data_IF_910050177462
#
_entry.id   IF_910050177462
#
_cell.length_a   1.000
_cell.length_b   1.000
_cell.length_c   1.000
_cell.angle_alpha   90.00
_cell.angle_beta   90.00
_cell.angle_gamma   90.00
#
_symmetry.space_group_name_H-M   'P 1'
#
loop_
_entity.id
_entity.type
_entity.pdbx_description
1 polymer ?
#
# COMPACT_ATOMS: atom_id res chain seq x y z
N UNK A 1 16.15 -6.86 -23.08
CA UNK A 1 16.37 -6.63 -21.47
C UNK A 1 15.16 -4.98 -21.31
N UNK A 2 15.77 -4.23 -22.21
CA UNK A 2 15.18 -2.69 -22.36
C UNK A 2 13.40 -2.86 -22.40
N UNK A 3 12.88 -3.85 -23.19
CA UNK A 3 11.73 -3.89 -22.94
C UNK A 3 10.73 -4.24 -22.30
N UNK A 4 11.61 -5.71 -21.09
CA UNK A 4 11.04 -5.94 -20.28
C UNK A 4 10.78 -4.82 -18.76
N UNK A 5 11.80 -4.22 -18.58
CA UNK A 5 11.88 -2.64 -17.67
C UNK A 5 10.82 -1.59 -18.19
N UNK A 6 10.48 -1.40 -19.61
CA UNK A 6 9.51 -0.50 -20.11
C UNK A 6 7.97 -1.29 -19.31
N UNK A 7 8.03 -2.04 -19.95
CA UNK A 7 6.59 -3.07 -19.49
C UNK A 7 6.39 -2.89 -17.75
N UNK A 8 7.48 -3.19 -17.49
CA UNK A 8 7.40 -3.16 -15.54
C UNK A 8 7.37 -1.76 -15.18
N UNK A 9 7.55 -0.40 -15.97
CA UNK A 9 7.32 0.74 -15.58
C UNK A 9 5.51 1.12 -16.08
N UNK A 10 5.30 0.68 -17.07
CA UNK A 10 3.72 1.25 -16.96
C UNK A 10 3.05 0.28 -16.26
N UNK A 11 3.13 -1.25 -15.98
CA UNK A 11 2.21 -1.55 -14.99
C UNK A 11 2.78 -1.25 -13.58
N UNK A 12 3.41 -0.67 -12.99
CA UNK A 12 3.74 -0.02 -11.78
C UNK A 12 3.00 1.23 -12.04
N UNK A 13 3.33 2.36 -12.87
CA UNK A 13 2.48 3.13 -12.96
C UNK A 13 0.84 3.32 -13.04
N UNK A 14 0.29 2.05 -13.98
CA UNK A 14 -1.06 1.50 -13.24
C UNK A 14 -1.52 1.12 -12.19
N UNK A 15 -0.81 0.37 -11.67
CA UNK A 15 -0.87 0.39 -10.04
C UNK A 15 -1.30 1.08 -9.34
N UNK A 16 0.00 2.21 -9.39
CA UNK A 16 -0.06 3.85 -8.68
C UNK A 16 -1.38 4.20 -8.74
N UNK A 17 -1.92 4.77 -9.95
CA UNK A 17 -2.92 5.14 -10.34
C UNK A 17 -4.35 4.71 -10.07
N UNK A 18 -4.30 3.34 -9.69
CA UNK A 18 -5.22 2.35 -8.61
C UNK A 18 -5.18 2.70 -7.38
N UNK A 19 -3.91 2.63 -7.13
CA UNK A 19 -3.68 3.16 -5.88
C UNK A 19 -4.30 4.04 -5.03
N UNK A 20 -4.12 5.40 -5.72
CA UNK A 20 -4.72 6.84 -5.91
C UNK A 20 -5.87 7.45 -5.63
N UNK A 21 -6.77 6.75 -6.37
CA UNK A 21 -8.04 6.27 -6.72
C UNK A 21 -8.76 5.36 -5.56
N UNK A 22 -8.09 4.42 -5.25
CA UNK A 22 -8.77 3.84 -3.79
C UNK A 22 -8.47 4.60 -3.06
N UNK A 23 -7.74 5.20 -2.47
CA UNK A 23 -7.40 6.12 -1.10
C UNK A 23 -8.42 7.14 -1.38
N UNK A 24 -8.56 7.71 -2.70
CA UNK A 24 -9.49 8.91 -2.54
C UNK A 24 -10.96 8.47 -2.43
N UNK A 25 -11.49 7.20 -2.86
CA UNK A 25 -12.51 6.63 -2.68
C UNK A 25 -12.51 6.46 -0.68
N UNK A 26 -11.71 5.91 -0.65
CA UNK A 26 -11.61 5.55 1.11
C UNK A 26 -12.34 7.11 1.93
N UNK A 27 -10.96 7.94 1.41
CA UNK A 27 -11.22 9.33 2.24
C UNK A 27 -12.35 9.89 2.26
N UNK A 28 -13.18 9.89 1.09
CA UNK A 28 -14.88 9.96 0.99
C UNK A 28 -16.00 9.44 1.60
N UNK A 29 -15.46 8.41 1.56
CA UNK A 29 -16.67 7.82 2.61
C UNK A 29 -16.50 7.42 4.06
N UNK A 30 -14.77 7.91 4.35
CA UNK A 30 -14.74 8.05 6.00
C UNK A 30 -15.03 9.32 5.93
N UNK A 31 -14.62 10.82 5.36
CA UNK A 31 -15.18 11.77 5.31
C UNK A 31 -17.27 11.90 5.47
N UNK A 32 -17.31 10.94 4.60
CA UNK A 32 -19.31 11.00 4.95
C UNK A 32 -19.66 10.38 5.70
N UNK A 33 -19.31 9.44 6.58
CA UNK A 33 -18.82 8.59 7.58
C UNK A 33 -19.40 9.62 9.08
N UNK A 34 -17.77 10.05 9.20
CA UNK A 34 -17.19 11.02 9.97
C UNK A 34 -18.33 12.55 10.47
N UNK A 35 -19.49 12.91 9.16
CA UNK A 35 -20.27 14.03 9.53
C UNK A 35 -21.81 13.58 9.17
N UNK A 36 -21.68 12.16 9.29
CA UNK A 36 -23.29 11.63 9.51
C UNK A 36 -23.46 11.69 11.12
N UNK A 37 -24.41 11.61 11.67
CA UNK A 37 -25.06 11.37 13.11
C UNK A 37 -24.60 9.77 13.22
N UNK A 38 -24.32 8.93 14.50
CA UNK A 38 -23.58 7.46 14.94
C UNK A 38 -24.51 7.00 14.50
N UNK A 39 -26.15 6.89 14.71
CA UNK A 39 -27.45 6.41 14.33
C UNK A 39 -27.51 6.35 13.03
N UNK A 40 -27.59 7.60 12.17
CA UNK A 40 -27.62 7.40 10.75
C UNK A 40 -26.36 6.42 9.65
N UNK A 41 -25.04 6.66 10.69
CA UNK A 41 -24.11 5.67 10.40
C UNK A 41 -24.23 4.42 10.13
N UNK A 42 -24.17 3.97 11.25
CA UNK A 42 -25.14 2.63 11.80
C UNK A 42 -26.56 1.68 10.82
N UNK A 43 -27.39 2.95 10.88
CA UNK A 43 -28.51 2.54 10.21
C UNK A 43 -28.58 2.30 8.33
N UNK A 44 -27.37 3.52 8.21
CA UNK A 44 -27.05 3.05 6.93
C UNK A 44 -25.92 2.46 6.10
N UNK A 45 -25.22 2.29 6.76
CA UNK A 45 -23.85 1.43 6.86
C UNK A 45 -23.77 -0.19 7.54
N UNK A 46 -24.87 -0.72 8.34
CA UNK A 46 -24.61 -1.66 9.21
C UNK A 46 -23.49 -1.90 10.30
N UNK A 47 -23.12 -0.37 10.44
CA UNK A 47 -22.33 -0.48 11.67
C UNK A 47 -22.27 -0.59 12.89
N UNK A 48 -21.98 -0.60 13.93
CA UNK A 48 -21.80 -0.90 15.30
C UNK A 48 -20.90 -0.02 16.33
N UNK A 49 -20.52 1.43 15.68
CA UNK A 49 -20.42 2.54 16.18
C UNK A 49 -21.15 2.63 17.20
N UNK A 50 -20.61 2.90 18.68
CA UNK A 50 -21.13 3.40 20.10
C UNK A 50 -20.44 5.21 20.39
N UNK A 51 -21.45 5.82 20.76
CA UNK A 51 -21.32 6.94 21.44
C UNK A 51 -19.55 7.40 22.12
N UNK A 52 -19.08 5.96 22.89
CA UNK A 52 -18.17 5.95 23.67
C UNK A 52 -16.60 5.62 22.66
N UNK A 53 -17.00 5.04 21.05
CA UNK A 53 -16.06 4.74 20.20
C UNK A 53 -15.67 6.36 19.67
N UNK A 54 -16.64 7.22 19.86
CA UNK A 54 -16.08 8.78 19.30
C UNK A 54 -15.74 9.44 20.57
N UNK A 55 -15.37 9.35 21.37
CA UNK A 55 -14.97 9.86 22.70
C UNK A 55 -12.90 9.44 22.10
N UNK A 56 -12.52 10.78 21.59
CA UNK A 56 -10.97 10.76 21.22
C UNK A 56 -10.17 10.91 22.31
N UNK A 57 -9.59 10.13 22.51
CA UNK A 57 -8.13 9.79 23.26
C UNK A 57 -7.02 10.47 22.56
N UNK A 58 -6.62 11.57 23.05
CA UNK A 58 -5.24 11.72 22.06
C UNK A 58 -3.52 11.59 22.50
N UNK A 59 -3.60 10.78 23.55
CA UNK A 59 -2.73 9.51 24.60
C UNK A 59 -3.25 8.57 24.94
N UNK A 60 -2.85 7.54 24.17
CA UNK A 60 -2.49 6.05 25.12
C UNK A 60 -1.63 5.39 24.91
N UNK A 61 -1.44 5.14 26.44
CA UNK A 61 0.12 4.59 26.40
C UNK A 61 0.50 3.22 25.86
N UNK A 62 -0.63 2.39 26.57
CA UNK A 62 -1.17 1.17 25.96
C UNK A 62 -1.03 0.85 24.30
N UNK A 63 -1.23 1.97 23.69
CA UNK A 63 -1.05 1.96 22.22
C UNK A 63 0.12 2.28 21.78
N UNK A 64 1.25 2.29 22.20
CA UNK A 64 2.23 3.23 21.40
C UNK A 64 3.01 1.85 20.92
N UNK A 65 2.94 0.46 21.36
CA UNK A 65 4.04 -0.28 21.09
C UNK A 65 3.51 -1.18 19.95
N UNK A 66 2.08 -0.92 19.25
CA UNK A 66 1.07 -1.08 17.81
C UNK A 66 1.70 -0.02 16.98
N UNK A 67 1.46 1.09 17.56
CA UNK A 67 1.84 2.30 16.84
C UNK A 67 2.74 2.36 16.10
N UNK A 68 4.06 2.08 17.07
CA UNK A 68 5.51 1.37 16.10
C UNK A 68 5.55 0.44 15.06
N UNK A 69 5.28 -0.56 15.83
CA UNK A 69 5.03 -1.78 14.81
C UNK A 69 4.77 -0.69 13.50
N UNK A 70 3.27 -0.95 13.37
CA UNK A 70 2.78 -0.20 12.68
C UNK A 70 3.36 0.81 11.16
N UNK A 71 4.64 1.81 12.20
CA UNK A 71 5.33 2.37 11.49
C UNK A 71 6.45 1.98 11.10
N UNK A 72 6.75 1.15 11.47
CA UNK A 72 8.45 0.07 10.70
C UNK A 72 7.73 -0.43 9.75
N UNK A 73 6.22 -0.97 9.75
CA UNK A 73 5.74 -1.92 8.46
C UNK A 73 5.67 -0.59 7.24
N UNK A 74 5.37 0.44 7.65
CA UNK A 74 5.32 1.78 6.30
C UNK A 74 6.66 2.13 5.92
N UNK A 75 7.88 1.66 6.05
CA UNK A 75 8.95 1.26 5.51
C UNK A 75 9.30 0.18 4.76
N UNK A 76 8.85 -0.62 5.02
CA UNK A 76 8.90 -2.10 4.44
C UNK A 76 9.62 -1.83 3.22
N UNK A 77 9.31 -0.90 2.61
CA UNK A 77 9.68 -0.54 0.53
C UNK A 77 11.04 -0.06 1.27
N UNK A 78 11.53 0.14 1.62
CA UNK A 78 12.88 0.37 1.70
C UNK A 78 14.03 -0.12 0.88
N UNK A 79 13.77 -1.50 0.78
CA UNK A 79 14.94 -2.25 -0.07
C UNK A 79 14.63 -2.06 -1.16
N UNK A 80 13.37 -1.25 -1.84
CA UNK A 80 13.64 -1.01 -3.16
C UNK A 80 14.37 0.23 -3.60
N UNK A 81 14.37 1.54 -2.13
CA UNK A 81 15.13 2.41 -2.42
C UNK A 81 17.07 2.04 -3.22
N UNK A 82 17.37 1.08 -2.46
CA UNK A 82 18.65 0.64 -2.95
C UNK A 82 18.83 0.25 -4.36
N UNK A 83 18.08 -0.12 -5.21
CA UNK A 83 17.79 -0.88 -6.77
C UNK A 83 18.10 0.36 -7.14
N UNK A 84 16.88 1.09 -6.68
CA UNK A 84 16.74 2.68 -7.75
C UNK A 84 17.89 3.02 -7.50
N UNK A 85 18.58 3.61 -6.32
CA UNK A 85 19.74 4.16 -6.44
C UNK A 85 21.10 3.37 -7.43
N UNK A 86 21.21 2.60 -6.98
CA UNK A 86 22.03 2.07 -7.96
C UNK A 86 21.95 1.60 -9.93
N UNK A 87 20.89 1.81 -9.98
CA UNK A 87 20.14 2.06 -11.36
C UNK A 87 20.16 3.70 -11.80
N UNK A 88 20.49 4.97 -10.73
CA UNK A 88 20.08 6.06 -11.02
C UNK A 88 21.20 7.20 -11.83
N UNK A 89 21.88 7.18 -12.72
CA UNK A 89 22.31 8.05 -13.59
C UNK A 89 22.86 9.28 -13.02
N UNK A 90 22.00 10.11 -11.67
CA UNK A 90 22.32 11.56 -11.14
C UNK A 90 22.00 10.76 -9.71
N UNK A 91 23.34 10.25 -9.21
CA UNK A 91 23.33 9.68 -7.67
C UNK A 91 23.16 10.91 -6.75
N UNK A 92 23.76 12.46 -6.89
CA UNK A 92 23.83 13.26 -6.11
C UNK A 92 22.14 13.83 -5.82
N UNK A 93 21.10 13.86 -6.59
CA UNK A 93 19.92 14.66 -6.88
C UNK A 93 19.25 13.12 -6.40
N UNK A 94 19.58 12.23 -6.30
CA UNK A 94 18.39 11.17 -5.77
C UNK A 94 17.78 10.93 -4.21
N UNK A 95 18.85 11.47 -3.25
CA UNK A 95 18.47 11.30 -1.97
C UNK A 95 17.47 12.71 -1.69
N UNK A 96 17.60 13.91 -2.28
CA UNK A 96 16.93 14.60 -1.97
C UNK A 96 15.39 14.37 -2.53
N UNK A 97 15.23 14.11 -4.10
CA UNK A 97 14.41 13.64 -4.68
C UNK A 97 13.29 12.60 -4.04
N UNK A 98 14.31 11.59 -4.12
CA UNK A 98 13.41 10.58 -2.64
C UNK A 98 12.63 10.71 -1.65
N UNK A 99 13.40 11.39 -0.72
CA UNK A 99 12.75 12.17 0.25
C UNK A 99 11.83 13.46 0.27
N UNK A 100 11.66 13.63 -0.75
CA UNK A 100 10.90 14.60 -1.21
C UNK A 100 9.58 13.67 -1.51
N UNK A 101 9.35 12.81 -2.35
CA UNK A 101 8.53 12.04 -2.93
C UNK A 101 8.20 11.25 -1.86
N UNK A 102 8.44 10.87 -0.99
CA UNK A 102 7.99 9.85 0.41
C UNK A 102 7.38 11.31 1.72
N UNK A 103 7.99 11.98 1.79
CA UNK A 103 7.53 13.09 2.43
C UNK A 103 6.05 13.32 2.04
N UNK A 104 5.85 13.72 0.88
CA UNK A 104 4.94 14.18 -0.36
C UNK A 104 3.84 13.27 0.07
N UNK A 105 4.17 11.83 -0.41
CA UNK A 105 3.34 10.83 -0.42
C UNK A 105 2.76 10.65 1.00
N UNK A 106 3.30 10.51 2.11
CA UNK A 106 2.86 10.63 3.81
C UNK A 106 2.26 11.47 3.84
N UNK A 107 2.65 12.83 3.58
CA UNK A 107 1.43 14.27 4.36
C UNK A 107 0.39 14.15 3.19
N UNK A 108 -0.02 13.65 1.74
CA UNK A 108 -1.07 14.01 1.26
C UNK A 108 -1.68 12.58 1.39
N UNK A 109 -1.34 11.20 1.27
CA UNK A 109 -2.24 10.27 1.49
C UNK A 109 -2.51 9.45 3.30
N UNK A 110 -1.17 9.27 3.82
CA UNK A 110 -1.05 8.56 4.85
C UNK A 110 -2.26 9.49 6.24
N UNK A 111 -1.80 11.01 6.15
CA UNK A 111 -1.74 11.58 7.32
C UNK A 111 -3.58 12.04 7.22
N UNK A 112 -3.72 12.15 5.98
CA UNK A 112 -5.33 12.28 5.96
C UNK A 112 -6.25 11.38 6.03
N UNK A 113 -6.08 10.12 5.51
CA UNK A 113 -6.53 8.41 5.83
C UNK A 113 -6.52 8.37 7.11
N UNK A 114 -5.40 8.29 7.77
CA UNK A 114 -5.79 8.01 9.18
C UNK A 114 -5.90 8.85 10.50
N UNK A 115 -6.08 10.09 9.65
CA UNK A 115 -6.47 11.14 10.55
C UNK A 115 -8.14 10.52 10.91
N UNK A 116 -8.61 11.27 9.40
CA UNK A 116 -10.40 11.11 8.92
C UNK A 116 -10.67 9.31 9.52
N UNK A 117 -9.87 8.25 9.45
CA UNK A 117 -9.91 7.01 9.76
C UNK A 117 -10.32 7.29 11.19
N UNK A 118 -9.69 7.58 12.25
CA UNK A 118 -9.82 8.10 13.14
C UNK A 118 -11.15 8.96 13.76
N UNK A 119 -11.06 9.58 13.33
CA UNK A 119 -12.49 10.61 13.52
C UNK A 119 -13.36 9.92 13.50
N UNK A 120 -13.78 9.07 12.30
CA UNK A 120 -15.26 8.61 11.61
C UNK A 120 -15.65 7.80 12.62
N UNK A 121 -14.50 6.59 12.87
CA UNK A 121 -14.38 5.00 13.29
C UNK A 121 -14.08 5.23 15.09
N UNK A 122 -13.42 6.08 15.45
CA UNK A 122 -12.39 6.34 16.98
C UNK A 122 -11.94 5.62 16.79
N UNK A 123 -12.13 4.53 18.64
CA UNK A 123 -11.54 3.81 19.39
C UNK A 123 -11.99 2.24 18.60
N UNK A 124 -12.44 2.12 17.84
CA UNK A 124 -13.27 1.16 17.30
C UNK A 124 -12.06 0.67 15.93
N UNK A 125 -11.69 1.52 15.56
CA UNK A 125 -10.74 1.77 14.17
C UNK A 125 -9.96 0.05 13.99
N UNK A 126 -9.91 -0.33 13.27
CA UNK A 126 -8.94 -1.57 13.10
C UNK A 126 -7.43 -1.21 12.46
N UNK A 127 -6.77 -2.11 12.39
CA UNK A 127 -5.44 -1.63 12.01
C UNK A 127 -5.68 -1.64 10.58
N UNK A 128 -6.67 -2.07 10.05
CA UNK A 128 -6.55 -1.63 8.23
C UNK A 128 -8.12 -1.31 7.98
N UNK A 129 -7.86 0.27 7.78
CA UNK A 129 -9.35 1.06 7.22
C UNK A 129 -10.11 0.30 6.43
N UNK A 130 -9.74 -0.49 5.65
CA UNK A 130 -10.57 -1.00 4.49
C UNK A 130 -11.04 -1.92 5.02
N UNK A 131 -11.04 -2.68 6.36
CA UNK A 131 -11.48 -3.92 6.90
C UNK A 131 -12.94 -3.15 7.77
N UNK A 132 -12.90 -1.43 8.17
CA UNK A 132 -13.86 -0.54 8.60
C UNK A 132 -14.86 -0.44 7.76
N UNK A 133 -14.69 -0.18 6.41
CA UNK A 133 -15.62 0.00 5.56
C UNK A 133 -16.86 -0.49 5.33
N UNK A 134 -17.77 0.06 4.93
CA UNK A 134 -18.97 -1.33 5.03
C UNK A 134 -19.01 -1.82 3.83
N UNK A 135 -19.78 -3.08 3.90
CA UNK A 135 -19.85 -4.23 2.77
C UNK A 135 -21.41 -4.00 1.85
N UNK A 136 -22.00 -3.09 2.25
CA UNK A 136 -23.59 -3.24 1.58
C UNK A 136 -22.86 -1.58 0.72
N UNK A 137 -22.44 -0.63 0.89
CA UNK A 137 -21.88 0.20 -0.39
C UNK A 137 -21.21 -0.06 -1.59
N UNK A 138 -21.79 -0.10 -2.64
CA UNK A 138 -21.09 0.00 -3.92
C UNK A 138 -19.99 0.61 -3.61
N UNK A 139 -19.24 1.56 -3.66
CA UNK A 139 -18.13 2.14 -3.59
C UNK A 139 -16.67 1.83 -2.73
N UNK A 140 -17.25 1.36 -1.36
CA UNK A 140 -16.80 0.48 -0.59
C UNK A 140 -16.38 -0.80 -1.14
N UNK A 141 -17.17 -1.33 -1.95
CA UNK A 141 -16.78 -2.51 -2.31
C UNK A 141 -15.46 -2.12 -3.62
N UNK A 142 -15.46 -0.98 -4.64
CA UNK A 142 -14.75 -0.88 -5.35
C UNK A 142 -13.49 -0.19 -4.87
N UNK A 143 -13.53 -0.13 -3.62
CA UNK A 143 -12.63 -0.01 -2.87
C UNK A 143 -11.63 -0.75 -2.77
N UNK A 144 -12.20 -1.60 -1.85
CA UNK A 144 -11.65 -3.41 -1.71
C UNK A 144 -10.97 -4.15 -2.79
N UNK A 145 -12.01 -3.38 -3.76
CA UNK A 145 -11.41 -4.30 -4.94
C UNK A 145 -10.33 -3.41 -5.77
N UNK A 146 -9.89 -2.51 -5.14
CA UNK A 146 -8.84 -1.84 -6.17
C UNK A 146 -7.55 -1.75 -5.05
N UNK A 147 -7.94 -1.68 -3.77
CA UNK A 147 -6.79 -2.42 -2.76
C UNK A 147 -6.36 -3.88 -3.07
N UNK A 148 -7.34 -4.90 -3.42
CA UNK A 148 -6.74 -5.68 -3.80
C UNK A 148 -5.69 -6.05 -4.36
N UNK A 149 -6.09 -5.52 -6.04
CA UNK A 149 -5.28 -5.13 -7.50
C UNK A 149 -3.89 -4.66 -6.47
N UNK A 150 -4.04 -3.61 -5.97
CA UNK A 150 -3.05 -2.79 -5.69
C UNK A 150 -2.11 -3.92 -4.86
N UNK A 151 -2.71 -4.50 -4.23
CA UNK A 151 -1.57 -5.00 -2.78
C UNK A 151 -0.79 -6.77 -4.07
N UNK A 152 -1.74 -7.06 -5.00
CA UNK A 152 -1.19 -7.77 -5.74
C UNK A 152 -0.52 -7.52 -6.99
N UNK A 153 -0.76 -6.14 -7.62
CA UNK A 153 0.50 -5.34 -8.03
C UNK A 153 1.58 -5.62 -7.57
N UNK A 154 1.23 -4.50 -6.26
CA UNK A 154 2.78 -4.40 -5.53
C UNK A 154 3.75 -5.81 -5.17
N UNK A 155 2.87 -6.87 -5.05
CA UNK A 155 3.53 -8.39 -4.72
C UNK A 155 4.41 -8.15 -5.90
N UNK A 156 4.14 -8.58 -7.07
CA UNK A 156 4.71 -8.74 -8.50
C UNK A 156 5.80 -7.64 -8.46
N UNK A 157 6.15 -6.69 -7.93
CA UNK A 157 6.81 -5.69 -8.16
C UNK A 157 8.38 -5.84 -6.96
N UNK A 158 7.61 -6.29 -6.00
CA UNK A 158 8.47 -6.82 -4.77
C UNK A 158 9.25 -8.01 -4.91
N UNK A 159 8.74 -9.17 -6.03
CA UNK A 159 9.98 -10.21 -6.13
C UNK A 159 10.65 -10.09 -7.26
N UNK A 160 10.93 -9.08 -7.83
CA UNK A 160 11.72 -8.57 -9.08
C UNK A 160 13.28 -8.72 -8.23
N UNK A 161 13.50 -8.01 -7.28
CA UNK A 161 14.68 -8.28 -6.86
C UNK A 161 15.26 -9.82 -6.58
N UNK A 162 14.11 -10.79 -6.05
CA UNK A 162 14.07 -12.21 -6.22
C UNK A 162 14.92 -12.74 -7.35
N UNK A 163 13.84 -12.27 -8.13
CA UNK A 163 14.43 -13.03 -9.45
C UNK A 163 15.36 -12.54 -10.19
N UNK A 164 16.00 -11.29 -9.90
CA UNK A 164 17.16 -10.85 -10.37
C UNK A 164 17.83 -11.51 -9.62
N UNK A 165 18.07 -11.68 -8.98
CA UNK A 165 19.58 -12.65 -7.77
C UNK A 165 19.38 -14.00 -8.25
N UNK A 166 18.43 -14.63 -8.61
CA UNK A 166 18.35 -15.93 -9.18
C UNK A 166 18.61 -16.47 -10.69
N UNK A 167 18.74 -15.19 -11.24
CA UNK A 167 18.48 -15.29 -12.69
C UNK A 167 20.57 -15.02 -12.77
N UNK A 168 20.90 -14.50 -11.65
CA UNK A 168 22.52 -14.14 -11.65
C UNK A 168 23.18 -15.37 -11.12
N UNK A 169 22.43 -16.14 -10.54
CA UNK A 169 23.28 -17.24 -9.88
C UNK A 169 23.27 -18.52 -10.55
N UNK A 170 24.81 -19.18 -10.75
CA UNK A 170 25.18 -20.48 -12.07
C UNK A 170 24.51 -21.43 -11.84
N UNK A 171 23.46 -21.85 -10.39
CA UNK A 171 22.92 -22.36 -10.43
C UNK A 171 21.76 -23.01 -10.55
N UNK A 172 21.19 -21.60 -11.42
CA UNK A 172 19.74 -21.25 -12.08
C UNK A 172 20.20 -21.55 -13.84
N UNK A 173 21.61 -20.59 -13.96
CA UNK A 173 21.33 -20.88 -15.14
C UNK A 173 21.83 -22.03 -15.80
N UNK A 174 22.47 -23.11 -15.26
CA UNK A 174 22.42 -24.56 -15.11
C UNK A 174 21.01 -25.26 -15.21
N UNK A 175 20.29 -24.78 -14.45
CA UNK A 175 18.63 -25.57 -14.43
C UNK A 175 18.09 -25.54 -15.79
N UNK A 176 18.56 -24.06 -16.47
CA UNK A 176 17.43 -23.58 -17.31
C UNK A 176 18.19 -23.59 -18.77
N UNK A 177 19.53 -24.21 -18.55
CA UNK A 177 19.82 -25.02 -20.03
C UNK A 177 19.31 -26.08 -20.58
N UNK A 178 18.58 -25.34 -21.58
CA UNK A 178 18.16 -26.68 -22.14
C UNK A 178 19.02 -28.02 -22.09
N UNK A 179 18.63 -28.85 -22.18
CA UNK A 179 19.14 -30.39 -22.40
C UNK A 179 19.22 -30.12 -24.03
N UNK A 180 20.21 -29.95 -24.51
CA UNK A 180 20.48 -30.33 -26.23
C UNK A 180 20.94 -31.96 -26.37
N UNK A 181 19.27 -32.44 -27.00
CA UNK A 181 19.76 -33.47 -27.39
C UNK A 181 20.67 -33.79 -28.75
N UNK A 182 22.08 -32.56 -28.62
CA UNK A 182 23.17 -32.45 -29.43
C UNK A 182 24.42 -33.31 -28.66
N UNK A 183 24.03 -33.83 -27.50
CA UNK A 183 25.55 -34.46 -26.75
C UNK A 183 25.32 -35.86 -26.70
N UNK A 184 24.35 -36.91 -27.53
CA UNK A 184 24.73 -37.67 -27.47
C UNK A 184 24.38 -38.68 -28.99
N UNK A 185 25.39 -38.08 -29.82
CA UNK A 185 26.12 -38.42 -31.33
C UNK A 185 27.37 -38.83 -30.62
#
# INVERSE_FOLDING_TARGET
MLKRLRNIGIFSAVINVITVVAVFIIVYITSKIWNMSIEDANASYDLELTEEDRDYSLWVPARIPGFCAAMMCLFEGNQQILNLYAENEKPRSFYPITMGVIITILLAFAVPTGYLGYLAFGNSVKSVIIMDLPYDDTLSVIAKLFYTLTIMGSFVLMIQPIYYVLERTDRYKAMMRPTSEDELE
#
